data_IF_895972651803
#
_entry.id   IF_895972651803
#
_cell.length_a   1.000
_cell.length_b   1.000
_cell.length_c   1.000
_cell.angle_alpha   90.00
_cell.angle_beta   90.00
_cell.angle_gamma   90.00
#
_symmetry.space_group_name_H-M   'P 1'
#
loop_
_entity.id
_entity.type
_entity.pdbx_description
1 polymer ?
#
# COMPACT_ATOMS: atom_id res chain seq x y z
N UNK A 1 2.02 14.29 -9.98
CA UNK A 1 2.31 14.18 -11.57
C UNK A 1 1.95 13.02 -12.28
N UNK A 2 2.89 12.13 -11.73
CA UNK A 2 2.74 10.23 -12.34
C UNK A 2 1.37 10.03 -13.05
N UNK A 3 0.32 9.92 -11.77
CA UNK A 3 -1.14 9.69 -11.87
C UNK A 3 -1.47 10.45 -12.99
N UNK A 4 -1.74 11.68 -13.11
CA UNK A 4 -1.95 12.69 -14.11
C UNK A 4 -1.58 12.71 -15.34
N UNK A 5 -0.56 11.72 -15.43
CA UNK A 5 0.30 11.65 -16.54
C UNK A 5 0.03 10.21 -17.37
N UNK A 6 -0.42 9.36 -16.39
CA UNK A 6 -0.64 7.87 -16.59
C UNK A 6 -2.05 7.70 -17.78
N UNK A 7 -1.88 6.87 -18.68
CA UNK A 7 -3.06 6.81 -19.80
C UNK A 7 -3.59 5.82 -19.62
N UNK A 8 -3.27 4.74 -19.12
CA UNK A 8 -3.89 3.30 -18.64
C UNK A 8 -4.93 2.89 -17.99
N UNK A 9 -5.65 1.94 -17.92
CA UNK A 9 -7.02 1.75 -17.48
C UNK A 9 -6.33 1.30 -16.01
N UNK A 10 -5.42 0.67 -15.61
CA UNK A 10 -4.50 -0.03 -14.71
C UNK A 10 -2.97 0.55 -14.79
N UNK A 11 -2.87 1.11 -13.28
CA UNK A 11 -1.81 2.09 -12.43
C UNK A 11 -1.14 1.04 -11.85
N UNK A 12 0.18 0.70 -12.34
CA UNK A 12 1.42 0.39 -11.27
C UNK A 12 2.04 1.17 -10.60
N UNK A 13 2.70 1.27 -8.89
CA UNK A 13 3.36 2.27 -8.86
C UNK A 13 4.82 1.12 -8.04
N UNK A 14 5.97 2.09 -8.65
CA UNK A 14 7.30 1.33 -8.39
C UNK A 14 8.45 2.60 -7.72
N UNK A 15 8.69 2.30 -6.69
CA UNK A 15 10.03 3.17 -5.80
C UNK A 15 10.83 3.28 -6.91
N UNK A 16 11.34 4.25 -7.01
CA UNK A 16 13.22 4.33 -8.17
C UNK A 16 13.93 3.82 -7.14
N UNK A 17 14.18 3.48 -6.49
CA UNK A 17 15.31 2.71 -5.75
C UNK A 17 14.81 0.85 -5.89
N UNK A 18 13.32 0.49 -6.22
CA UNK A 18 13.57 -0.58 -6.04
C UNK A 18 13.12 -1.22 -7.47
N UNK A 19 12.86 -2.73 -7.79
CA UNK A 19 12.76 -3.22 -8.87
C UNK A 19 11.64 -4.68 -8.90
N UNK A 20 11.41 -4.93 -10.13
CA UNK A 20 10.49 -6.03 -9.82
C UNK A 20 11.00 -7.18 -10.82
N UNK A 21 10.62 -8.32 -10.85
CA UNK A 21 10.77 -9.44 -11.56
C UNK A 21 10.26 -9.37 -13.38
N UNK A 22 11.10 -10.10 -14.19
CA UNK A 22 10.91 -10.30 -15.45
C UNK A 22 9.68 -10.39 -16.20
N UNK A 23 8.76 -11.30 -15.03
CA UNK A 23 7.37 -12.09 -15.35
C UNK A 23 5.85 -10.71 -14.95
N UNK A 24 6.75 -9.89 -13.84
CA UNK A 24 5.94 -9.33 -12.73
C UNK A 24 4.48 -8.46 -13.62
N UNK A 25 4.62 -8.19 -14.61
CA UNK A 25 3.81 -7.45 -15.47
C UNK A 25 2.53 -8.40 -15.70
N UNK A 26 3.08 -9.48 -16.89
CA UNK A 26 2.60 -10.56 -17.16
C UNK A 26 1.99 -11.21 -16.26
N UNK A 27 2.14 -11.56 -15.60
CA UNK A 27 1.84 -12.80 -13.95
C UNK A 27 0.83 -11.48 -13.51
N UNK A 28 0.86 -10.43 -13.14
CA UNK A 28 -0.27 -9.74 -12.41
C UNK A 28 -0.95 -9.38 -13.13
N UNK A 29 -0.89 -8.96 -14.63
CA UNK A 29 -2.13 -8.39 -15.68
C UNK A 29 -2.92 -9.75 -16.22
N UNK A 30 -2.75 -11.12 -15.63
CA UNK A 30 -3.68 -12.26 -16.07
C UNK A 30 -4.49 -12.58 -14.88
N UNK A 31 -4.20 -11.73 -14.15
CA UNK A 31 -5.63 -11.93 -12.49
C UNK A 31 -6.18 -10.75 -13.03
N UNK A 32 -5.55 -10.05 -13.59
CA UNK A 32 -6.56 -8.31 -14.11
C UNK A 32 -8.11 -8.44 -14.01
N UNK A 33 -9.09 -8.26 -13.59
CA UNK A 33 -10.43 -8.31 -14.01
C UNK A 33 -10.93 -6.70 -14.36
N UNK A 34 -10.60 -5.67 -14.63
CA UNK A 34 -10.79 -4.38 -14.70
C UNK A 34 -11.73 -3.74 -13.16
N UNK A 35 -11.68 -4.38 -12.25
CA UNK A 35 -12.89 -4.17 -10.68
C UNK A 35 -11.70 -4.71 -9.47
N UNK A 36 -10.80 -5.45 -9.79
CA UNK A 36 -10.10 -5.71 -9.23
C UNK A 36 -8.42 -5.05 -8.68
N UNK A 37 -8.32 -5.43 -7.55
CA UNK A 37 -6.74 -5.09 -7.10
C UNK A 37 -5.86 -6.13 -7.40
N UNK A 38 -4.90 -6.79 -7.79
CA UNK A 38 -4.12 -7.31 -7.77
C UNK A 38 -2.99 -7.53 -7.01
N UNK A 39 -2.45 -8.19 -6.30
CA UNK A 39 -1.13 -7.93 -5.39
C UNK A 39 0.03 -8.91 -6.26
N UNK A 40 1.28 -8.60 -5.68
CA UNK A 40 1.94 -9.46 -6.19
C UNK A 40 2.93 -10.29 -5.12
N UNK A 41 3.89 -10.94 -4.96
CA UNK A 41 4.85 -10.98 -3.91
C UNK A 41 5.70 -10.34 -3.68
N UNK A 42 5.80 -9.41 -2.46
CA UNK A 42 6.83 -8.75 -1.64
C UNK A 42 8.32 -9.70 -1.25
N UNK A 43 9.58 -8.92 -1.70
CA UNK A 43 10.92 -9.70 -1.42
C UNK A 43 11.60 -8.47 -1.10
N UNK A 44 11.97 -8.17 0.12
CA UNK A 44 12.37 -7.43 1.00
C UNK A 44 14.19 -7.72 1.22
N UNK A 45 15.08 -6.70 0.88
CA UNK A 45 16.41 -7.47 0.74
C UNK A 45 17.08 -6.15 1.04
N UNK A 46 18.75 -5.88 1.46
CA UNK A 46 18.98 -4.98 1.66
C UNK A 46 19.86 -4.74 0.71
N UNK A 47 20.42 -3.19 0.50
CA UNK A 47 20.89 -3.06 -0.74
C UNK A 47 22.55 -3.55 -0.56
N UNK A 48 22.88 -4.01 -1.86
CA UNK A 48 24.06 -5.09 -1.74
C UNK A 48 24.19 -6.70 -1.61
N UNK A 49 22.96 -6.87 -1.04
CA UNK A 49 22.68 -8.10 -0.89
C UNK A 49 21.21 -8.69 -1.06
N UNK A 50 21.01 -8.96 -2.59
CA UNK A 50 19.84 -9.37 -2.66
C UNK A 50 19.41 -10.65 -2.86
N UNK A 51 19.98 -11.34 -2.59
CA UNK A 51 20.52 -12.82 -2.07
C UNK A 51 19.80 -13.16 -1.15
N UNK A 52 19.45 -12.32 0.31
CA UNK A 52 19.40 -12.03 1.45
C UNK A 52 17.97 -11.67 1.71
N UNK A 53 17.02 -12.65 1.86
CA UNK A 53 15.41 -12.04 1.96
C UNK A 53 15.35 -11.96 3.14
N UNK A 54 14.78 -10.18 3.85
CA UNK A 54 14.38 -10.06 4.77
C UNK A 54 13.12 -10.54 5.60
N UNK A 55 13.28 -10.34 6.74
CA UNK A 55 11.66 -10.49 7.34
C UNK A 55 11.35 -9.60 7.09
N UNK A 56 10.01 -9.47 6.55
CA UNK A 56 9.01 -8.53 6.08
C UNK A 56 7.65 -8.48 6.21
N UNK A 57 7.09 -7.78 7.24
CA UNK A 57 5.42 -7.78 7.55
C UNK A 57 4.35 -8.10 6.75
N UNK A 58 4.66 -7.69 5.37
CA UNK A 58 4.06 -7.91 4.09
C UNK A 58 3.73 -8.89 3.39
N UNK A 59 5.25 -10.07 3.13
CA UNK A 59 5.42 -10.93 3.06
C UNK A 59 4.95 -12.12 4.16
N UNK A 60 4.37 -11.74 5.15
CA UNK A 60 3.78 -12.45 5.85
C UNK A 60 2.54 -12.42 5.54
N UNK A 61 1.89 -11.15 5.47
CA UNK A 61 0.48 -11.09 4.72
C UNK A 61 0.57 -12.23 4.01
N UNK A 62 1.41 -11.85 2.26
CA UNK A 62 0.88 -12.37 0.96
C UNK A 62 1.07 -13.61 1.57
N UNK A 63 1.70 -14.28 2.54
CA UNK A 63 1.84 -15.98 2.76
C UNK A 63 0.67 -16.20 3.38
N UNK A 64 -0.38 -15.80 3.83
CA UNK A 64 -1.52 -15.86 4.95
C UNK A 64 -2.34 -15.65 3.80
N UNK A 65 -2.91 -15.28 2.72
CA UNK A 65 -3.50 -14.49 1.62
C UNK A 65 -3.44 -15.66 0.42
N UNK A 66 -2.44 -15.98 -0.28
CA UNK A 66 -2.35 -16.68 -1.34
C UNK A 66 -2.99 -17.83 -1.14
N UNK A 67 -3.38 -18.42 -2.01
CA UNK A 67 -3.91 -19.86 -2.87
C UNK A 67 -5.68 -19.64 -1.62
N UNK A 68 -5.93 -18.63 -1.56
CA UNK A 68 -7.27 -18.43 -1.17
C UNK A 68 -8.57 -17.62 -1.93
N UNK A 69 -9.30 -18.13 -1.68
CA UNK A 69 -10.90 -18.29 -3.23
C UNK A 69 -10.82 -16.72 -3.03
N UNK A 70 -11.27 -16.00 -1.55
CA UNK A 70 -11.73 -15.02 -1.44
C UNK A 70 -10.91 -13.88 -0.12
N UNK A 71 -10.44 -12.74 -0.88
CA UNK A 71 -9.68 -12.06 -0.12
C UNK A 71 -10.47 -10.65 0.06
N UNK A 72 -10.63 -9.83 1.29
CA UNK A 72 -11.19 -8.75 1.14
C UNK A 72 -10.24 -7.98 2.00
N UNK A 73 -10.51 -6.83 2.20
CA UNK A 73 -9.71 -5.79 2.75
C UNK A 73 -9.98 -5.80 4.50
N UNK A 74 -10.82 -6.90 4.98
CA UNK A 74 -10.88 -7.62 6.10
C UNK A 74 -9.61 -8.24 6.69
N UNK A 75 -9.28 -8.95 5.42
CA UNK A 75 -8.29 -9.99 5.58
C UNK A 75 -7.01 -9.54 5.92
N UNK A 76 -6.19 -10.26 6.00
CA UNK A 76 -4.45 -10.04 6.33
C UNK A 76 -3.79 -8.86 4.85
N UNK A 77 -4.84 -8.57 4.24
CA UNK A 77 -4.67 -8.14 2.54
C UNK A 77 -4.02 -6.65 3.03
N UNK A 78 -5.28 -6.01 3.86
CA UNK A 78 -5.29 -4.66 4.50
C UNK A 78 -3.75 -4.15 4.73
N UNK A 79 -2.57 -4.81 5.13
CA UNK A 79 -0.79 -4.50 5.21
C UNK A 79 -0.47 -4.16 4.09
N UNK A 80 -1.11 -5.03 2.33
CA UNK A 80 -0.60 -3.79 1.36
C UNK A 80 -1.17 -2.38 1.23
N UNK A 81 -2.16 -2.38 1.88
CA UNK A 81 -2.72 -0.94 1.81
C UNK A 81 -2.42 0.03 2.61
N UNK A 82 -0.36 -0.07 3.08
CA UNK A 82 0.20 0.77 3.64
C UNK A 82 0.58 1.63 2.46
N UNK A 83 0.95 1.34 1.62
CA UNK A 83 1.17 1.76 0.67
C UNK A 83 0.75 2.13 -1.13
N UNK A 84 1.30 2.53 -2.18
CA UNK A 84 0.60 2.00 -3.54
C UNK A 84 1.42 0.51 -4.20
N UNK A 85 2.42 0.36 -3.65
CA UNK A 85 3.83 -0.15 -4.38
C UNK A 85 3.05 -1.85 -4.49
N UNK A 86 4.11 -2.46 -5.25
CA UNK A 86 3.63 -4.23 -5.32
C UNK A 86 1.86 -4.63 -5.45
N UNK A 87 1.12 -3.50 -6.17
CA UNK A 87 -0.28 -4.35 -6.62
C UNK A 87 -0.02 -2.99 -8.03
N UNK A 88 -1.80 -3.50 -8.70
CA UNK A 88 -2.18 -3.21 -9.83
C UNK A 88 -3.08 -2.36 -9.32
N UNK A 89 -3.84 -1.59 -9.69
CA UNK A 89 -4.82 -0.68 -9.13
C UNK A 89 -5.58 0.21 -10.32
N UNK A 90 -6.75 -0.41 -10.48
CA UNK A 90 -7.49 0.65 -11.77
C UNK A 90 -7.67 1.83 -11.50
N UNK A 91 -7.93 2.27 -12.79
CA UNK A 91 -7.60 3.77 -12.53
C UNK A 91 -8.61 4.45 -12.35
N UNK A 92 -9.46 3.90 -12.61
CA UNK A 92 -11.14 4.17 -11.73
C UNK A 92 -11.17 4.54 -10.68
N UNK A 93 -10.51 3.40 -9.81
CA UNK A 93 -10.76 3.63 -8.32
C UNK A 93 -9.73 4.93 -7.61
N UNK A 94 -8.51 5.05 -8.55
CA UNK A 94 -7.95 6.75 -8.21
C UNK A 94 -9.07 7.51 -8.50
N UNK A 95 -9.42 7.57 -9.70
CA UNK A 95 -9.90 8.82 -10.18
C UNK A 95 -9.44 10.28 -10.40
N UNK A 96 -10.20 11.18 -9.49
CA UNK A 96 -9.44 12.36 -9.42
C UNK A 96 -8.51 12.66 -8.25
N UNK A 97 -8.97 11.33 -7.55
CA UNK A 97 -7.79 11.51 -5.61
C UNK A 97 -5.94 11.45 -6.47
N UNK A 98 -5.81 12.38 -5.44
CA UNK A 98 -4.26 12.85 -5.32
C UNK A 98 -3.73 11.86 -3.88
N UNK A 99 -2.13 11.94 -3.69
CA UNK A 99 -1.95 12.34 -3.07
C UNK A 99 -1.90 13.59 -2.19
N UNK A 100 -2.11 13.76 -0.86
CA UNK A 100 -2.08 14.56 -0.22
C UNK A 100 -0.42 15.61 0.31
N UNK A 101 -0.34 16.44 -0.14
CA UNK A 101 1.18 16.86 -0.06
C UNK A 101 1.60 17.46 0.96
N UNK A 102 0.11 17.66 1.80
CA UNK A 102 0.39 18.17 2.94
C UNK A 102 1.28 17.39 4.36
N UNK A 103 1.10 15.99 4.04
CA UNK A 103 1.97 14.72 4.42
C UNK A 103 3.17 14.46 3.57
N UNK A 104 3.92 14.31 4.80
CA UNK A 104 5.89 14.04 4.17
C UNK A 104 5.78 12.61 4.54
N UNK A 105 5.24 12.10 5.42
CA UNK A 105 5.09 10.70 6.39
C UNK A 105 3.22 10.04 6.09
N UNK A 106 3.15 9.04 5.87
CA UNK A 106 1.61 8.56 5.75
C UNK A 106 1.10 8.55 4.53
N UNK A 107 1.45 9.69 3.86
CA UNK A 107 0.74 10.27 2.27
C UNK A 107 0.17 9.17 1.63
N UNK A 108 1.19 7.69 1.17
CA UNK A 108 0.45 6.79 1.16
C UNK A 108 -0.38 5.54 1.45
N UNK A 109 -0.35 5.65 2.40
CA UNK A 109 -1.36 5.24 3.53
C UNK A 109 -2.88 5.61 3.08
N UNK A 110 -2.41 7.24 3.79
CA UNK A 110 -3.80 8.23 3.59
C UNK A 110 -4.31 8.08 2.11
N UNK A 111 -3.09 7.69 0.77
CA UNK A 111 -4.11 7.16 -0.50
C UNK A 111 -4.48 6.35 -0.50
N UNK A 112 -4.29 5.32 -0.29
CA UNK A 112 -4.54 3.84 -0.29
C UNK A 112 -6.36 3.84 0.77
N UNK A 113 -6.02 4.68 1.81
CA UNK A 113 -7.53 4.63 2.76
C UNK A 113 -8.54 5.38 1.47
N UNK A 114 -7.96 6.73 1.01
CA UNK A 114 -8.47 7.42 0.35
C UNK A 114 -9.62 6.71 -0.89
N UNK A 115 -8.73 5.41 -1.53
CA UNK A 115 -9.12 4.57 -3.06
C UNK A 115 -10.26 3.33 -2.37
N UNK A 116 -9.67 3.25 -0.74
CA UNK A 116 -10.56 1.93 -0.53
C UNK A 116 -12.13 1.37 -0.37
N UNK A 117 -13.00 2.78 -0.63
CA UNK A 117 -13.63 2.35 -0.42
C UNK A 117 -14.50 1.76 -2.24
N UNK A 118 -13.78 1.76 -3.32
CA UNK A 118 -13.98 1.40 -4.53
C UNK A 118 -13.19 -0.23 -4.44
N UNK A 119 -12.69 -0.63 -3.07
CA UNK A 119 -12.03 -1.74 -3.81
C UNK A 119 -13.15 -3.00 -3.08
N UNK A 120 -13.57 -3.54 -4.35
CA UNK A 120 -14.15 -4.55 -4.45
C UNK A 120 -13.49 -6.18 -3.87
N UNK A 121 -12.81 -6.13 -4.69
CA UNK A 121 -12.19 -7.78 -4.80
C UNK A 121 -10.66 -7.56 -4.54
N UNK A 122 -9.92 -8.70 -4.14
CA UNK A 122 -8.54 -8.45 -3.90
C UNK A 122 -7.61 -10.02 -5.12
N UNK A 123 -7.06 -9.64 -5.84
CA UNK A 123 -6.60 -10.92 -6.83
C UNK A 123 -4.65 -11.23 -5.95
N UNK A 124 -4.36 -12.24 -5.93
CA UNK A 124 -3.18 -12.47 -5.05
C UNK A 124 -2.28 -13.11 -6.04
N UNK A 125 -1.11 -12.73 -6.66
CA UNK A 125 -0.30 -13.64 -8.31
C UNK A 125 -0.05 -14.94 -7.59
N UNK A 126 0.48 -15.75 -8.28
CA UNK A 126 1.90 -16.77 -7.61
C UNK A 126 3.26 -15.81 -7.22
N UNK A 127 4.44 -16.75 -6.58
CA UNK A 127 5.53 -15.80 -6.32
C UNK A 127 6.11 -15.83 -7.34
N UNK A 128 6.21 -15.74 -8.72
CA UNK A 128 6.64 -15.70 -9.63
C UNK A 128 6.47 -13.67 -10.07
N UNK A 129 5.32 -13.18 -9.80
CA UNK A 129 5.30 -12.43 -9.59
C UNK A 129 5.85 -11.19 -8.58
N UNK A 130 7.19 -10.97 -8.74
CA UNK A 130 7.98 -10.44 -7.58
C UNK A 130 8.33 -8.95 -7.43
N UNK A 131 7.93 -7.91 -6.75
CA UNK A 131 8.55 -6.71 -5.90
C UNK A 131 9.61 -6.49 -5.10
N UNK A 132 10.69 -6.40 -5.79
CA UNK A 132 11.81 -6.21 -5.08
C UNK A 132 12.39 -5.07 -4.22
N UNK A 133 11.84 -4.95 -2.93
CA UNK A 133 12.31 -3.69 -1.61
C UNK A 133 13.78 -3.53 -1.35
N UNK A 134 14.08 -2.65 -1.96
CA UNK A 134 15.35 -2.61 -1.30
C UNK A 134 15.49 -1.54 0.16
N UNK A 135 16.17 -1.86 0.79
CA UNK A 135 16.27 -1.26 2.25
C UNK A 135 18.31 -0.50 2.36
N UNK A 136 17.77 0.70 2.17
CA UNK A 136 18.98 1.56 1.90
C UNK A 136 19.45 2.15 3.36
N UNK A 137 20.76 1.63 3.67
CA UNK A 137 21.17 2.89 5.36
C UNK A 137 20.95 3.85 5.50
N UNK A 138 20.62 4.61 4.39
CA UNK A 138 20.71 6.55 4.41
C UNK A 138 18.87 6.80 3.88
N UNK A 139 17.74 5.69 4.09
CA UNK A 139 16.29 5.98 3.41
C UNK A 139 16.18 7.23 4.21
N UNK A 140 15.36 8.08 3.96
CA UNK A 140 15.26 9.67 4.26
C UNK A 140 13.48 9.35 5.45
N UNK A 141 13.01 8.13 5.85
CA UNK A 141 11.83 8.20 6.60
C UNK A 141 11.63 8.26 7.91
N UNK A 142 12.83 8.64 8.10
CA UNK A 142 12.02 8.65 9.76
C UNK A 142 13.09 9.93 10.49
N UNK A 143 11.85 10.96 10.69
CA UNK A 143 11.73 12.41 11.58
C UNK A 143 12.28 11.39 12.66
N UNK A 144 13.50 11.38 13.52
CA UNK A 144 13.85 11.07 15.22
C UNK A 144 13.12 12.37 15.94
N UNK A 145 12.33 13.43 15.38
CA UNK A 145 11.54 14.44 16.94
C UNK A 145 10.22 14.06 16.58
N UNK A 146 10.05 13.53 17.76
CA UNK A 146 9.18 12.59 18.59
C UNK A 146 7.54 13.95 18.68
N UNK A 147 8.22 15.08 18.62
CA UNK A 147 6.86 16.19 18.66
C UNK A 147 6.38 16.22 17.31
N UNK A 148 7.68 16.02 15.88
CA UNK A 148 6.97 15.68 14.33
C UNK A 148 6.02 14.66 14.55
N UNK A 149 6.61 13.56 14.54
CA UNK A 149 5.73 12.34 14.78
C UNK A 149 4.35 12.60 15.28
N UNK A 150 3.82 13.47 16.13
CA UNK A 150 3.12 13.59 17.33
C UNK A 150 2.14 14.21 16.08
N UNK A 151 2.75 15.45 15.68
CA UNK A 151 1.64 16.26 15.20
C UNK A 151 1.52 15.35 13.98
N UNK A 152 2.14 14.90 13.30
CA UNK A 152 2.06 14.22 11.49
C UNK A 152 0.82 13.35 11.70
N UNK A 153 0.93 12.37 13.05
CA UNK A 153 -0.24 11.10 13.65
C UNK A 153 -1.41 11.78 14.08
N UNK A 154 -1.65 12.76 14.55
CA UNK A 154 -2.81 13.70 14.77
C UNK A 154 -3.66 14.52 13.52
N UNK A 155 -2.57 14.83 12.61
CA UNK A 155 -3.13 15.17 11.45
C UNK A 155 -3.74 14.06 10.62
N UNK A 156 -3.25 13.07 10.62
CA UNK A 156 -3.31 11.49 9.35
C UNK A 156 -4.36 10.95 10.45
N UNK A 157 -4.98 10.79 11.65
CA UNK A 157 -5.81 10.84 12.43
C UNK A 157 -7.14 11.55 12.15
N UNK A 158 -7.03 12.72 12.21
CA UNK A 158 -8.15 13.83 11.90
C UNK A 158 -8.56 13.58 10.49
N UNK A 159 -7.73 13.48 9.64
CA UNK A 159 -7.94 12.74 8.07
C UNK A 159 -8.66 11.58 7.86
N UNK A 160 -8.07 10.43 8.52
CA UNK A 160 -9.10 9.23 8.16
C UNK A 160 -10.32 9.21 9.38
N UNK A 161 -10.50 10.23 9.98
CA UNK A 161 -11.79 10.23 10.35
C UNK A 161 -12.73 10.99 9.85
N UNK A 162 -12.07 12.18 9.40
CA UNK A 162 -12.95 13.17 8.43
C UNK A 162 -13.59 12.50 7.28
N UNK A 163 -12.82 11.56 6.27
CA UNK A 163 -13.21 10.66 4.97
C UNK A 163 -14.00 9.73 6.09
N UNK A 164 -14.14 9.00 6.52
CA UNK A 164 -14.87 7.92 7.34
C UNK A 164 -16.16 8.76 7.32
N UNK A 165 -16.56 9.43 8.27
CA UNK A 165 -17.56 9.94 8.99
C UNK A 165 -18.41 10.55 7.85
N UNK A 166 -17.79 11.57 6.65
CA UNK A 166 -18.28 12.21 5.77
C UNK A 166 -18.76 10.64 4.75
N UNK A 167 -18.39 9.53 4.68
CA UNK A 167 -19.09 8.52 3.85
C UNK A 167 -18.99 7.63 4.67
N UNK A 168 -19.40 7.10 5.90
CA UNK A 168 -19.23 5.98 7.01
C UNK A 168 -19.80 4.75 6.27
N UNK A 169 -20.62 5.08 5.23
CA UNK A 169 -21.30 3.21 4.45
C UNK A 169 -20.35 3.07 3.70
N UNK A 170 -19.31 3.93 3.29
CA UNK A 170 -18.48 3.48 2.20
C UNK A 170 -17.42 3.47 2.25
N UNK A 171 -16.77 3.34 3.59
CA UNK A 171 -15.78 2.96 3.96
C UNK A 171 -15.47 1.47 5.17
N UNK A 172 -14.75 0.58 4.96
CA UNK A 172 -14.61 -0.32 5.80
C UNK A 172 -14.01 0.01 7.23
N UNK A 173 -14.85 -0.25 8.30
CA UNK A 173 -14.41 0.06 10.00
C UNK A 173 -13.12 -0.75 9.72
N UNK A 174 -12.92 -1.69 9.91
CA UNK A 174 -11.81 -2.43 10.34
C UNK A 174 -10.67 -1.75 9.84
N UNK A 175 -11.04 -1.56 8.45
CA UNK A 175 -9.75 -0.72 7.75
C UNK A 175 -9.84 0.65 8.15
N UNK A 176 -10.25 1.64 8.42
CA UNK A 176 -10.45 2.74 9.27
C UNK A 176 -9.50 2.47 10.82
N UNK A 177 -10.28 1.53 11.23
CA UNK A 177 -9.61 1.42 12.57
C UNK A 177 -8.50 1.07 12.45
N UNK A 178 -7.93 0.38 12.07
CA UNK A 178 -6.36 -0.28 11.48
C UNK A 178 -5.50 1.18 11.17
N UNK A 179 -6.05 1.84 10.49
CA UNK A 179 -5.12 3.24 9.94
C UNK A 179 -5.24 3.93 11.44
N UNK A 180 -6.53 4.37 12.39
CA UNK A 180 -6.12 5.32 13.35
C UNK A 180 -4.57 4.54 14.48
N UNK A 181 -4.98 3.16 14.70
CA UNK A 181 -4.06 2.09 15.78
C UNK A 181 -2.40 2.45 14.26
N UNK A 182 -2.55 2.44 13.48
CA UNK A 182 -1.58 2.20 12.87
C UNK A 182 -0.73 3.89 13.46
N UNK A 183 -1.27 4.69 12.81
CA UNK A 183 -0.96 6.24 13.38
C UNK A 183 -0.38 6.86 14.74
N UNK A 184 -1.09 6.11 15.51
CA UNK A 184 -0.87 6.17 17.03
C UNK A 184 0.77 5.34 17.07
N UNK A 185 0.71 3.94 16.54
CA UNK A 185 1.95 3.30 17.36
C UNK A 185 3.03 3.85 16.50
N UNK A 186 3.08 4.96 15.34
CA UNK A 186 4.12 5.29 14.38
C UNK A 186 4.66 6.56 15.44
N UNK A 187 3.82 7.26 16.41
CA UNK A 187 4.50 8.27 17.61
C UNK A 187 5.70 7.06 18.55
N UNK A 188 5.03 6.06 18.93
CA UNK A 188 6.13 5.41 19.66
C UNK A 188 7.49 4.80 18.95
N UNK A 189 6.72 3.76 18.16
CA UNK A 189 7.90 3.14 16.97
C UNK A 189 8.42 3.54 15.69
N UNK A 190 9.14 4.40 15.06
CA UNK A 190 9.43 5.08 14.21
C UNK A 190 9.76 3.80 12.81
#
# INVERSE_FOLDING_TARGET
KGISEAKGDIIAFIDDDDYVSTTYLQEMQSLTTGDNIVICYPYAFNDGHPEQQLPYRITNAYNQCVGKSHISINSMARKFFSGPCMKLIPASYIGEKRFDLRFKNGEDSLFMFFISNQIKTISITKQNAIYYRRYRSNSANFSTNIKQRFYNALRLISEYTRIYFTHIQEYNFIFFFTRILGSIRSIINP
#
